data_IF_576862986153
#
_entry.id   IF_576862986153
#
_cell.length_a   1.000
_cell.length_b   1.000
_cell.length_c   1.000
_cell.angle_alpha   90.00
_cell.angle_beta   90.00
_cell.angle_gamma   90.00
#
_symmetry.space_group_name_H-M   'P 1'
#
loop_
_entity.id
_entity.type
_entity.pdbx_description
1 polymer ?
#
# COMPACT_ATOMS: atom_id res chain seq x y z
N UNK A 1 -7.92 -5.25 -31.89
CA UNK A 1 -7.77 -4.54 -30.95
C UNK A 1 -6.27 -5.87 -29.54
N UNK A 2 -5.74 -4.87 -29.36
CA UNK A 2 -4.95 -5.47 -28.06
C UNK A 2 -5.70 -6.45 -26.65
N UNK A 3 -4.98 -7.06 -26.26
CA UNK A 3 -5.94 -7.51 -25.52
C UNK A 3 -5.69 -6.85 -23.72
N UNK A 4 -4.59 -5.78 -23.92
CA UNK A 4 -4.41 -5.04 -22.64
C UNK A 4 -3.55 -3.77 -23.29
N UNK A 5 -3.52 -2.62 -22.25
CA UNK A 5 -2.32 -1.22 -22.92
C UNK A 5 -0.93 -1.39 -22.62
N UNK A 6 -0.60 -1.27 -23.82
CA UNK A 6 1.02 -1.52 -23.77
C UNK A 6 1.41 -2.80 -23.89
N UNK A 7 0.63 -3.48 -24.77
CA UNK A 7 0.51 -5.30 -25.25
C UNK A 7 1.86 -5.65 -25.63
N UNK A 8 2.56 -4.46 -26.44
CA UNK A 8 3.65 -4.78 -27.43
C UNK A 8 5.15 -4.76 -26.29
N UNK A 9 5.31 -4.02 -25.47
CA UNK A 9 6.10 -3.92 -24.48
C UNK A 9 6.05 -4.09 -23.50
N UNK A 10 5.27 -5.11 -23.00
CA UNK A 10 5.32 -6.05 -21.90
C UNK A 10 5.16 -7.78 -22.51
N UNK A 11 4.39 -7.96 -23.76
CA UNK A 11 4.49 -9.51 -24.16
C UNK A 11 5.71 -10.36 -23.84
N UNK A 12 6.74 -9.86 -24.01
CA UNK A 12 8.05 -10.98 -24.06
C UNK A 12 8.17 -11.15 -22.63
N UNK A 13 8.23 -10.18 -21.57
CA UNK A 13 8.17 -10.38 -20.32
C UNK A 13 7.33 -11.02 -19.48
N UNK A 14 5.96 -10.97 -19.87
CA UNK A 14 4.62 -11.71 -19.27
C UNK A 14 5.08 -13.38 -20.44
N UNK A 15 5.57 -13.59 -21.08
CA UNK A 15 5.59 -14.82 -21.77
C UNK A 15 6.80 -15.66 -21.05
N UNK A 16 7.57 -15.03 -20.88
CA UNK A 16 9.14 -15.55 -19.93
C UNK A 16 8.56 -16.10 -18.85
N UNK A 17 7.40 -14.84 -17.54
CA UNK A 17 7.36 -15.52 -16.63
C UNK A 17 5.97 -16.65 -16.56
N UNK A 18 5.67 -16.80 -17.64
CA UNK A 18 4.19 -17.64 -17.70
C UNK A 18 4.94 -19.16 -18.25
N UNK A 19 6.10 -19.03 -18.85
CA UNK A 19 6.91 -20.52 -19.38
C UNK A 19 7.66 -21.06 -17.78
N UNK A 20 7.84 -19.64 -17.07
CA UNK A 20 8.52 -20.36 -15.76
C UNK A 20 7.60 -20.60 -14.55
N UNK A 21 6.27 -20.61 -14.93
CA UNK A 21 5.50 -21.52 -14.17
C UNK A 21 4.48 -22.22 -14.93
N UNK A 22 5.20 -22.92 -15.80
CA UNK A 22 4.28 -24.19 -16.66
C UNK A 22 2.73 -23.19 -17.01
N UNK A 23 3.00 -21.88 -17.27
CA UNK A 23 1.65 -21.61 -17.77
C UNK A 23 2.10 -21.10 -19.25
N UNK A 24 0.91 -21.69 -20.91
CA UNK A 24 1.40 -21.60 -21.59
C UNK A 24 1.05 -20.41 -22.19
N UNK A 25 0.05 -19.58 -21.93
CA UNK A 25 0.03 -17.95 -22.03
C UNK A 25 -0.74 -17.32 -21.03
N UNK A 26 -1.09 -16.07 -21.21
CA UNK A 26 -2.47 -15.06 -20.19
C UNK A 26 -3.45 -15.29 -20.31
N UNK A 27 -3.84 -16.31 -21.78
CA UNK A 27 -5.07 -16.26 -21.66
C UNK A 27 -5.35 -17.68 -20.36
N UNK A 28 -4.53 -19.11 -20.51
CA UNK A 28 -4.49 -20.17 -19.79
C UNK A 28 -4.36 -19.20 -18.52
N UNK A 29 -3.81 -18.61 -18.25
CA UNK A 29 -3.55 -18.12 -16.73
C UNK A 29 -5.27 -17.80 -15.79
N UNK A 30 -6.14 -17.25 -16.60
CA UNK A 30 -7.89 -17.05 -17.30
C UNK A 30 -8.22 -18.48 -16.01
N UNK A 31 -8.13 -19.36 -16.91
CA UNK A 31 -8.46 -21.07 -17.29
C UNK A 31 -8.32 -21.12 -15.94
N UNK A 32 -6.85 -21.51 -15.46
CA UNK A 32 -5.96 -21.78 -14.30
C UNK A 32 -7.29 -21.24 -13.02
N UNK A 33 -7.26 -19.91 -12.87
CA UNK A 33 -8.01 -19.06 -12.08
C UNK A 33 -9.75 -19.80 -12.01
N UNK A 34 -10.33 -19.31 -12.43
CA UNK A 34 -11.69 -19.95 -13.31
C UNK A 34 -12.12 -21.40 -12.73
N UNK A 35 -11.24 -22.40 -12.94
CA UNK A 35 -11.60 -23.55 -12.50
C UNK A 35 -11.09 -23.81 -10.89
N UNK A 36 -10.14 -22.84 -10.34
CA UNK A 36 -10.30 -22.53 -8.89
C UNK A 36 -11.41 -21.94 -8.39
N UNK A 37 -12.31 -21.27 -9.54
CA UNK A 37 -13.29 -20.22 -9.07
C UNK A 37 -12.87 -18.94 -7.94
N UNK A 38 -11.09 -18.52 -8.54
CA UNK A 38 -10.46 -17.50 -8.54
C UNK A 38 -10.96 -16.48 -9.35
N UNK A 39 -12.09 -15.38 -8.99
CA UNK A 39 -12.11 -14.13 -9.69
C UNK A 39 -11.11 -13.00 -10.08
N UNK A 40 -9.97 -13.15 -9.75
CA UNK A 40 -9.07 -12.25 -9.94
C UNK A 40 -9.71 -11.11 -10.69
N UNK A 41 -9.58 -11.22 -11.83
CA UNK A 41 -9.77 -10.09 -13.34
C UNK A 41 -11.08 -9.13 -12.54
N UNK A 42 -12.59 -9.91 -11.91
CA UNK A 42 -13.46 -9.26 -11.63
C UNK A 42 -13.22 -8.16 -10.39
N UNK A 43 -12.29 -8.71 -9.19
CA UNK A 43 -11.78 -8.57 -7.76
C UNK A 43 -11.54 -7.23 -8.39
N UNK A 44 -10.14 -6.69 -8.84
CA UNK A 44 -9.67 -5.98 -9.77
C UNK A 44 -10.94 -4.51 -10.58
N UNK A 45 -11.89 -5.02 -11.04
CA UNK A 45 -12.80 -3.85 -11.63
C UNK A 45 -13.78 -3.49 -10.47
N UNK A 46 -14.20 -4.42 -9.32
CA UNK A 46 -14.87 -3.91 -8.62
C UNK A 46 -14.36 -2.81 -7.67
N UNK A 47 -13.37 -3.30 -7.09
CA UNK A 47 -12.01 -2.43 -6.18
C UNK A 47 -11.73 -0.58 -7.12
N UNK A 48 -11.64 -0.92 -7.91
CA UNK A 48 -11.06 0.14 -8.94
C UNK A 48 -12.28 0.02 -9.92
N UNK A 49 -13.29 0.21 -10.60
CA UNK A 49 -13.82 0.72 -12.27
C UNK A 49 -13.00 0.99 -12.85
N UNK A 50 -12.25 2.21 -12.87
CA UNK A 50 -11.28 2.83 -13.73
C UNK A 50 -10.14 2.16 -14.23
N UNK A 51 -10.34 0.98 -13.77
CA UNK A 51 -8.13 0.30 -13.87
C UNK A 51 -8.47 -0.25 -14.91
N UNK A 52 -7.06 -0.25 -15.66
CA UNK A 52 -7.20 -0.43 -16.97
C UNK A 52 -7.20 -2.10 -17.26
N UNK A 53 -7.30 -2.71 -18.52
CA UNK A 53 -6.95 -4.07 -18.78
C UNK A 53 -5.85 -4.61 -18.16
N UNK A 54 -4.63 -4.13 -18.22
CA UNK A 54 -3.62 -4.70 -17.42
C UNK A 54 -3.24 -5.09 -16.33
N UNK A 55 -4.14 -4.25 -15.52
CA UNK A 55 -4.09 -4.08 -14.16
C UNK A 55 -5.02 -5.64 -13.93
N UNK A 56 -6.42 -5.57 -14.53
CA UNK A 56 -7.17 -6.91 -14.63
C UNK A 56 -6.16 -8.12 -14.64
N UNK A 57 -5.40 -8.34 -15.74
CA UNK A 57 -4.87 -9.56 -16.47
C UNK A 57 -3.33 -9.66 -15.33
N UNK A 58 -2.40 -8.52 -14.68
CA UNK A 58 -1.57 -8.89 -14.25
C UNK A 58 -2.29 -9.59 -12.50
N UNK A 59 -2.97 -9.31 -12.13
CA UNK A 59 -3.65 -9.60 -10.92
C UNK A 59 -4.02 -11.49 -11.86
N UNK A 60 -4.78 -11.85 -12.40
CA UNK A 60 -5.03 -12.74 -13.21
C UNK A 60 -3.71 -13.59 -13.23
N UNK A 61 -2.68 -13.63 -13.60
CA UNK A 61 -1.51 -13.99 -13.86
C UNK A 61 -0.71 -14.12 -12.58
N UNK A 62 -1.07 -13.17 -11.80
CA UNK A 62 -0.25 -13.38 -10.59
C UNK A 62 -1.23 -14.54 -9.50
N UNK A 63 -2.58 -14.58 -9.63
CA UNK A 63 -3.22 -15.28 -9.26
C UNK A 63 -3.07 -17.09 -9.63
N UNK A 64 -2.87 -17.13 -10.87
CA UNK A 64 -2.61 -18.25 -11.09
C UNK A 64 -1.36 -18.93 -11.18
N UNK A 65 0.07 -18.06 -10.72
CA UNK A 65 0.60 -17.97 -10.62
C UNK A 65 0.68 -18.78 -9.37
N UNK A 66 0.08 -18.08 -8.20
CA UNK A 66 -0.48 -18.56 -6.78
C UNK A 66 -0.94 -19.81 -6.65
N UNK A 67 -1.43 -19.81 -7.42
CA UNK A 67 -2.26 -21.68 -7.56
C UNK A 67 -0.97 -22.84 -8.32
N UNK A 68 -0.49 -22.19 -9.25
CA UNK A 68 0.45 -23.18 -9.38
C UNK A 68 1.46 -23.41 -8.08
N UNK A 69 1.83 -22.20 -7.93
CA UNK A 69 2.69 -22.92 -6.80
C UNK A 69 2.31 -23.70 -5.46
N UNK A 70 1.31 -23.89 -5.25
CA UNK A 70 0.08 -24.48 -4.64
C UNK A 70 0.31 -23.87 -3.07
N UNK A 71 0.14 -21.84 -3.57
CA UNK A 71 -0.14 -21.54 -2.16
C UNK A 71 -1.25 -21.77 -1.03
N UNK A 72 -1.24 -22.21 -0.13
CA UNK A 72 -2.47 -22.13 0.39
C UNK A 72 -2.29 -21.18 1.44
N UNK A 73 -1.59 -20.68 1.82
CA UNK A 73 -1.51 -19.32 2.71
C UNK A 73 -1.48 -17.78 1.88
N UNK A 74 -2.54 -17.02 2.40
CA UNK A 74 -2.62 -15.60 1.54
C UNK A 74 -1.90 -15.09 1.36
N UNK A 75 -0.76 -15.18 2.61
CA UNK A 75 0.85 -14.09 2.50
C UNK A 75 1.25 -14.38 1.47
N UNK A 76 1.62 -15.87 1.07
CA UNK A 76 2.76 -16.30 -0.04
C UNK A 76 1.96 -16.29 -1.05
N UNK A 77 -0.04 -16.03 -1.28
CA UNK A 77 -0.37 -16.16 -2.58
C UNK A 77 -0.18 -14.51 -2.92
N UNK A 78 -0.19 -13.61 -1.61
CA UNK A 78 0.66 -12.22 -2.42
C UNK A 78 1.53 -11.85 -2.86
N UNK A 79 3.01 -13.12 -2.21
CA UNK A 79 4.09 -12.79 -2.85
C UNK A 79 4.16 -13.34 -4.41
N UNK A 80 3.57 -14.54 -4.65
CA UNK A 80 3.33 -14.79 -6.40
C UNK A 80 2.31 -13.70 -6.98
N UNK A 81 1.57 -12.90 -6.26
CA UNK A 81 0.85 -11.53 -6.89
C UNK A 81 1.80 -10.74 -7.63
N UNK A 82 2.53 -10.62 -6.24
CA UNK A 82 3.71 -9.51 -6.92
C UNK A 82 4.72 -10.14 -8.09
N UNK A 83 4.91 -11.57 -8.42
CA UNK A 83 5.75 -11.54 -9.26
C UNK A 83 4.55 -11.13 -10.79
N UNK A 84 3.38 -11.59 -10.80
CA UNK A 84 2.31 -11.50 -11.85
C UNK A 84 2.60 -9.78 -12.36
N UNK A 85 2.62 -8.99 -10.78
CA UNK A 85 2.53 -7.25 -11.37
C UNK A 85 3.83 -7.00 -11.51
N UNK A 86 4.87 -7.75 -11.01
CA UNK A 86 6.44 -7.20 -11.82
C UNK A 86 6.39 -7.78 -13.33
N UNK A 87 6.03 -8.94 -13.78
CA UNK A 87 5.53 -9.38 -15.19
C UNK A 87 5.33 -8.06 -15.96
N UNK A 88 4.16 -7.67 -15.39
CA UNK A 88 3.65 -6.90 -16.31
C UNK A 88 4.33 -5.32 -16.20
N UNK A 89 5.49 -5.13 -15.31
CA UNK A 89 6.59 -4.04 -15.38
C UNK A 89 6.83 -3.47 -16.77
N UNK A 90 7.23 -2.59 -17.17
CA UNK A 90 7.81 -2.21 -18.58
C UNK A 90 9.04 -1.93 -18.77
N UNK A 91 9.65 -3.05 -19.16
CA UNK A 91 11.11 -3.09 -18.99
C UNK A 91 12.21 -1.75 -19.29
N UNK A 92 12.89 -1.58 -18.03
CA UNK A 92 13.55 -0.77 -18.26
C UNK A 92 12.91 0.55 -17.63
N UNK A 93 11.33 0.61 -17.03
CA UNK A 93 11.24 1.89 -16.57
C UNK A 93 11.19 2.08 -15.24
N UNK A 94 10.89 3.19 -14.97
CA UNK A 94 10.50 2.68 -12.72
C UNK A 94 10.03 2.13 -12.31
N UNK A 95 9.51 1.85 -12.51
CA UNK A 95 8.38 0.53 -12.56
C UNK A 95 9.25 -1.08 -12.04
N UNK A 96 9.76 -1.00 -13.17
CA UNK A 96 10.71 -2.20 -13.46
C UNK A 96 11.69 -2.46 -12.61
N UNK A 97 12.54 -0.72 -12.85
CA UNK A 97 14.11 -1.16 -11.92
C UNK A 97 13.42 -1.16 -10.11
N UNK A 98 12.47 -0.41 -10.13
CA UNK A 98 12.32 -0.50 -8.72
C UNK A 98 11.76 -1.51 -8.22
N UNK A 99 11.13 -2.58 -8.94
CA UNK A 99 10.99 -4.01 -8.44
C UNK A 99 9.49 -3.67 -7.77
N UNK A 100 8.74 -2.67 -8.55
CA UNK A 100 7.56 -2.48 -7.80
C UNK A 100 6.50 -3.48 -7.71
N UNK A 101 6.59 -4.23 -8.99
CA UNK A 101 5.39 -5.20 -8.60
C UNK A 101 5.83 -6.42 -7.69
N UNK A 102 7.00 -6.31 -7.15
CA UNK A 102 7.09 -7.42 -6.07
C UNK A 102 7.35 -6.31 -4.86
N UNK A 103 7.40 -5.39 -5.15
CA UNK A 103 7.11 -4.70 -3.60
C UNK A 103 5.57 -3.97 -3.22
N UNK A 104 4.58 -4.43 -3.85
CA UNK A 104 2.96 -4.93 -3.85
C UNK A 104 3.04 -6.07 -3.09
N UNK A 105 3.10 -6.79 -3.61
CA UNK A 105 3.15 -8.41 -3.17
C UNK A 105 3.86 -8.68 -1.79
N UNK A 106 5.04 -8.03 -1.52
CA UNK A 106 5.87 -7.86 -0.43
C UNK A 106 4.43 -7.46 1.00
N UNK A 107 4.46 -6.21 0.24
CA UNK A 107 3.25 -5.27 1.37
C UNK A 107 1.82 -6.27 1.69
N UNK A 108 1.09 -6.80 0.49
CA UNK A 108 0.27 -7.98 0.42
C UNK A 108 0.42 -8.64 1.83
N UNK A 109 1.57 -9.72 1.54
CA UNK A 109 2.12 -10.92 2.68
C UNK A 109 2.25 -10.20 3.81
N UNK A 110 3.18 -8.95 3.71
CA UNK A 110 3.35 -8.36 5.32
C UNK A 110 1.59 -8.23 6.17
N UNK A 111 0.86 -7.58 5.46
CA UNK A 111 -0.76 -7.10 5.83
C UNK A 111 -1.32 -7.93 5.93
N UNK A 112 -0.68 -9.25 5.38
CA UNK A 112 -1.78 -10.81 5.56
C UNK A 112 -0.61 -11.62 6.80
N UNK A 113 0.70 -11.63 7.02
CA UNK A 113 0.90 -12.12 8.26
C UNK A 113 0.64 -12.06 10.05
N UNK A 114 0.89 -12.83 10.42
CA UNK A 114 0.67 -12.55 11.98
C UNK A 114 1.81 -11.91 12.71
N UNK A 115 3.17 -11.95 11.81
CA UNK A 115 3.92 -11.09 12.04
C UNK A 115 3.97 -9.48 12.51
N UNK A 116 2.63 -9.40 11.49
CA UNK A 116 2.44 -7.80 11.65
C UNK A 116 0.86 -7.50 12.21
N UNK A 117 0.90 -6.78 13.64
CA UNK A 117 -0.15 -6.50 14.57
C UNK A 117 -0.31 -5.10 14.30
N UNK A 118 -0.13 -3.63 13.74
CA UNK A 118 -0.61 -2.55 13.59
C UNK A 118 0.07 -2.16 12.20
N UNK A 119 -1.23 -1.44 11.27
CA UNK A 119 -0.69 -1.40 10.14
C UNK A 119 -0.99 0.78 9.94
N UNK A 120 -0.01 1.55 9.81
CA UNK A 120 -0.05 2.85 10.07
C UNK A 120 -0.06 3.53 8.40
N UNK A 121 -1.21 4.02 8.50
CA UNK A 121 -1.27 5.31 7.10
C UNK A 121 -0.61 6.52 7.88
N UNK A 122 0.08 7.16 7.49
CA UNK A 122 1.15 8.35 7.49
C UNK A 122 0.43 9.79 6.30
N UNK A 123 -0.80 9.90 6.95
CA UNK A 123 -1.92 10.31 6.06
C UNK A 123 -1.10 11.63 5.69
N UNK A 124 -1.67 12.49 4.63
CA UNK A 124 -1.63 14.17 4.40
C UNK A 124 -3.13 14.34 4.25
N UNK A 125 -2.99 15.82 4.35
CA UNK A 125 -4.50 16.90 4.24
C UNK A 125 -5.60 16.30 3.63
N UNK A 126 -5.13 14.95 2.33
CA UNK A 126 -6.03 15.18 1.31
C UNK A 126 -6.29 13.62 1.43
N UNK A 127 -6.11 12.88 2.67
CA UNK A 127 -6.27 11.76 3.06
C UNK A 127 -7.60 10.79 3.20
N UNK A 128 -8.68 11.51 3.38
CA UNK A 128 -9.91 10.97 3.08
C UNK A 128 -10.58 9.76 2.49
N UNK A 129 -10.08 9.71 1.29
CA UNK A 129 -9.94 8.49 0.56
C UNK A 129 -9.14 7.51 1.31
N UNK A 130 -7.89 7.56 1.96
CA UNK A 130 -6.85 6.66 2.29
C UNK A 130 -7.41 5.76 3.64
N UNK A 131 -8.84 6.19 4.12
CA UNK A 131 -9.88 6.14 5.37
C UNK A 131 -10.38 5.00 5.10
N UNK A 132 -10.88 5.13 3.89
CA UNK A 132 -12.14 3.95 3.59
C UNK A 132 -10.77 2.46 2.91
N UNK A 133 -10.13 3.11 1.95
CA UNK A 133 -9.40 2.13 1.50
C UNK A 133 -8.22 1.46 2.69
N UNK A 134 -7.90 1.63 3.92
CA UNK A 134 -7.43 1.01 4.99
C UNK A 134 -8.24 0.35 5.49
N UNK A 135 -9.47 0.54 5.97
CA UNK A 135 -10.83 -0.27 6.38
C UNK A 135 -11.22 -1.36 5.76
N UNK A 136 -11.13 -1.19 4.30
CA UNK A 136 -11.29 -2.36 3.61
C UNK A 136 -10.39 -3.17 3.49
N UNK A 137 -9.12 -3.36 3.53
CA UNK A 137 -7.58 -3.46 3.69
C UNK A 137 -7.46 -4.62 4.77
N UNK A 138 -7.76 -3.97 5.74
CA UNK A 138 -7.90 -4.73 7.16
C UNK A 138 -9.04 -5.49 8.07
N UNK A 139 -10.56 -5.18 7.18
CA UNK A 139 -11.20 -6.23 7.17
C UNK A 139 -11.20 -7.48 5.97
N UNK A 140 -10.29 -7.16 4.88
CA UNK A 140 -10.26 -8.13 4.12
C UNK A 140 -9.01 -9.09 4.28
N UNK A 141 -7.95 -8.56 5.07
CA UNK A 141 -7.23 -9.31 5.76
C UNK A 141 -7.67 -10.09 6.96
N UNK A 142 -8.31 -9.53 7.89
CA UNK A 142 -8.83 -9.96 8.75
C UNK A 142 -9.71 -11.46 8.28
N UNK A 143 -10.14 -11.65 7.40
CA UNK A 143 -10.52 -12.78 7.22
C UNK A 143 -10.08 -14.20 7.03
N UNK A 144 -8.63 -14.07 6.96
CA UNK A 144 -8.06 -15.11 7.28
C UNK A 144 -6.54 -14.93 8.48
N UNK A 145 -6.79 -14.25 9.31
CA UNK A 145 -6.06 -13.69 10.15
C UNK A 145 -6.50 -14.30 11.48
N UNK A 146 -5.83 -14.57 12.56
CA UNK A 146 -6.29 -14.98 13.86
C UNK A 146 -5.89 -13.71 14.53
N UNK A 147 -5.58 -12.90 14.53
CA UNK A 147 -5.24 -11.95 15.13
C UNK A 147 -5.09 -10.44 13.76
N UNK A 148 -6.67 -9.75 14.69
CA UNK A 148 -7.04 -8.75 13.70
C UNK A 148 -6.19 -7.48 13.65
N UNK A 149 -5.83 -7.64 12.40
CA UNK A 149 -4.68 -6.03 12.03
C UNK A 149 -5.26 -4.84 12.76
N UNK A 150 -4.64 -3.79 13.10
CA UNK A 150 -4.70 -3.15 13.93
C UNK A 150 -4.42 -1.51 12.65
N UNK A 151 -5.42 -0.87 12.88
CA UNK A 151 -4.91 0.09 11.84
C UNK A 151 -5.07 1.49 12.52
N UNK A 152 -3.86 2.49 12.33
CA UNK A 152 -4.07 3.71 12.47
C UNK A 152 -3.49 4.49 11.68
N UNK A 153 -4.27 6.12 12.26
CA UNK A 153 -3.40 7.65 10.93
C UNK A 153 -2.99 8.28 11.96
N UNK A 154 -1.53 8.36 11.32
CA UNK A 154 -0.08 8.98 11.95
C UNK A 154 0.01 10.43 10.80
N UNK A 155 0.52 11.76 11.51
CA UNK A 155 1.00 12.17 10.36
C UNK A 155 0.35 13.72 9.89
N UNK A 156 -0.96 13.80 10.68
CA UNK A 156 -2.24 14.90 10.30
C UNK A 156 -1.29 15.67 11.67
N UNK A 157 -2.10 17.16 11.14
CA UNK A 157 -2.33 18.08 12.38
C UNK A 157 -3.69 17.72 13.43
N UNK A 158 -3.28 18.09 15.22
CA UNK A 158 -4.50 17.53 15.54
C UNK A 158 -5.68 17.75 15.48
N UNK A 159 -5.95 19.22 14.75
CA UNK A 159 -7.12 19.85 13.97
C UNK A 159 -7.92 18.71 12.95
N UNK A 160 -6.44 18.49 11.74
CA UNK A 160 -7.19 17.84 10.92
C UNK A 160 -7.63 16.17 11.06
N UNK A 161 -6.48 15.38 11.78
CA UNK A 161 -6.98 14.39 12.94
C UNK A 161 -8.25 14.14 13.52
N UNK A 162 -8.90 15.27 14.06
CA UNK A 162 -10.22 15.22 15.08
C UNK A 162 -11.14 15.21 13.71
N UNK A 163 -11.14 16.28 12.41
CA UNK A 163 -12.37 16.04 11.86
C UNK A 163 -12.57 15.20 10.65
N UNK A 164 -11.01 14.74 10.18
CA UNK A 164 -11.31 13.08 9.66
C UNK A 164 -11.75 11.89 10.37
N UNK A 165 -11.51 12.21 11.41
CA UNK A 165 -12.25 11.25 12.62
C UNK A 165 -13.62 10.90 13.09
N UNK A 166 -14.03 12.39 12.57
CA UNK A 166 -15.46 12.09 12.81
C UNK A 166 -16.14 11.83 11.86
N UNK A 167 -15.76 12.51 10.78
CA UNK A 167 -16.38 12.54 9.03
C UNK A 167 -16.46 10.92 8.39
N UNK A 168 -15.26 10.17 9.03
CA UNK A 168 -15.47 8.40 8.93
C UNK A 168 -15.50 7.92 9.90
N UNK A 169 -16.00 8.28 11.09
CA UNK A 169 -16.69 8.03 12.13
C UNK A 169 -15.25 7.17 12.64
N UNK A 170 -14.07 7.30 12.60
CA UNK A 170 -13.08 6.74 13.96
C UNK A 170 -12.70 6.82 15.23
N UNK A 171 -12.05 6.61 15.68
CA UNK A 171 -11.56 6.98 17.33
C UNK A 171 -10.25 8.00 16.79
N UNK A 172 -11.15 9.27 17.64
CA UNK A 172 -9.63 10.57 17.61
C UNK A 172 -8.84 10.22 19.01
N UNK A 173 -7.69 10.19 18.67
CA UNK A 173 -6.73 9.74 19.75
C UNK A 173 -5.73 11.28 20.14
N UNK A 174 -6.14 11.82 21.14
CA UNK A 174 -5.40 13.20 21.00
C UNK A 174 -4.13 13.00 22.21
N UNK A 175 -3.00 13.42 21.59
CA UNK A 175 -1.63 13.54 22.52
C UNK A 175 -1.15 14.73 22.46
N UNK A 176 -0.10 14.64 23.87
CA UNK A 176 0.64 15.54 24.23
C UNK A 176 1.59 15.21 24.38
N UNK A 177 3.02 15.72 24.13
CA UNK A 177 4.33 15.46 23.58
C UNK A 177 5.26 15.86 24.85
N UNK A 178 5.73 15.33 25.50
CA UNK A 178 6.53 15.93 27.01
C UNK A 178 8.20 15.52 26.24
N UNK A 179 8.85 16.96 25.77
CA UNK A 179 9.75 16.93 24.72
C UNK A 179 10.78 16.94 25.63
N UNK A 180 10.67 16.89 27.11
CA UNK A 180 12.15 16.55 28.28
C UNK A 180 11.96 15.38 28.93
N UNK A 181 11.16 14.70 28.85
CA UNK A 181 10.72 13.21 29.15
C UNK A 181 10.90 12.07 27.84
N UNK A 182 10.79 12.82 26.84
CA UNK A 182 10.49 11.95 25.13
C UNK A 182 9.63 10.87 25.33
N UNK A 183 8.46 11.73 25.85
CA UNK A 183 7.25 10.64 26.16
C UNK A 183 5.92 11.19 25.61
N UNK A 184 5.37 10.43 24.86
CA UNK A 184 3.59 10.87 24.33
C UNK A 184 2.90 10.29 25.09
N UNK A 185 2.00 11.51 25.71
CA UNK A 185 0.57 10.96 26.65
C UNK A 185 -0.46 10.94 26.25
N UNK A 186 -1.89 10.51 26.06
CA UNK A 186 -2.77 10.60 25.50
C UNK A 186 -3.85 11.21 26.53
N UNK A 187 -3.72 12.29 26.19
CA UNK A 187 -4.67 12.89 27.17
C UNK A 187 -6.45 13.14 26.83
N UNK A 188 -6.75 12.27 25.62
CA UNK A 188 -8.31 12.58 25.18
C UNK A 188 -8.82 11.23 24.25
N UNK A 189 -9.40 10.62 24.01
CA UNK A 189 -9.87 9.43 22.95
C UNK A 189 -11.65 9.63 22.87
N UNK A 190 -11.87 10.04 21.81
CA UNK A 190 -13.48 10.04 21.26
C UNK A 190 -13.52 9.47 19.84
N UNK A 191 -14.34 8.06 20.52
CA UNK A 191 -15.05 7.59 19.16
C UNK A 191 -16.47 8.26 18.83
N UNK A 192 -16.33 8.21 17.26
CA UNK A 192 -17.28 9.01 16.55
C UNK A 192 -18.49 7.88 15.91
N UNK A 193 -17.87 6.63 16.45
CA UNK A 193 -19.15 5.62 15.72
C UNK A 193 -18.89 4.88 16.92
N UNK A 194 -19.92 3.30 17.22
CA UNK A 194 -19.42 2.31 17.57
C UNK A 194 -19.46 0.95 16.83
N UNK A 195 -18.82 1.09 16.04
CA UNK A 195 -18.82 -0.14 14.65
C UNK A 195 -17.36 -0.49 14.41
N UNK A 196 -16.93 -1.23 13.20
CA UNK A 196 -15.54 -1.17 13.22
C UNK A 196 -14.73 -0.60 12.68
N UNK A 197 -15.22 1.09 12.17
CA UNK A 197 -14.63 1.86 11.70
C UNK A 197 -14.47 2.81 12.99
N UNK A 198 -15.04 2.69 14.33
CA UNK A 198 -14.52 3.22 15.68
C UNK A 198 -12.75 2.34 16.22
N UNK A 199 -12.41 1.10 16.10
CA UNK A 199 -11.60 0.87 15.94
C UNK A 199 -9.97 0.94 14.99
N UNK A 200 -10.44 2.24 14.31
CA UNK A 200 -9.21 3.16 13.63
C UNK A 200 -9.58 4.03 14.47
N UNK A 201 -8.01 4.01 14.90
CA UNK A 201 -7.54 5.61 15.75
C UNK A 201 -6.68 6.05 15.02
N UNK A 202 -7.29 7.64 15.23
CA UNK A 202 -6.86 8.22 14.45
C UNK A 202 -6.16 9.64 15.27
N UNK A 203 -4.62 9.55 14.72
CA UNK A 203 -3.71 10.44 15.90
C UNK A 203 -3.57 11.65 15.01
N UNK A 204 -3.13 12.89 15.57
CA UNK A 204 -2.80 14.06 15.33
C UNK A 204 -1.32 14.33 16.14
N UNK A 205 -0.50 14.85 14.98
CA UNK A 205 0.71 15.41 15.55
C UNK A 205 1.31 16.52 15.23
N UNK A 206 1.95 17.62 15.95
CA UNK A 206 2.31 18.56 16.13
C UNK A 206 3.78 18.69 15.47
N UNK A 207 4.49 17.58 16.06
CA UNK A 207 5.48 17.20 15.69
C UNK A 207 6.04 16.01 15.18
N UNK A 208 7.45 16.12 14.11
CA UNK A 208 7.76 14.85 14.06
C UNK A 208 8.42 13.82 15.04
N UNK A 209 8.90 14.49 16.58
CA UNK A 209 9.13 13.44 17.72
C UNK A 209 8.06 12.86 17.69
N UNK A 210 6.91 13.51 18.11
CA UNK A 210 5.44 13.47 18.85
C UNK A 210 5.18 11.97 17.80
N UNK A 211 4.92 12.30 16.22
CA UNK A 211 4.31 11.47 15.40
C UNK A 211 5.37 9.65 15.46
N UNK A 212 7.14 9.96 15.62
CA UNK A 212 7.61 8.78 15.73
C UNK A 212 7.33 8.32 17.28
N UNK A 213 7.02 9.14 18.35
CA UNK A 213 6.49 8.42 20.10
C UNK A 213 5.18 7.53 19.57
N UNK A 214 4.08 7.98 19.13
CA UNK A 214 2.91 7.66 17.98
C UNK A 214 3.29 6.60 18.04
N UNK A 215 4.13 6.27 16.75
CA UNK A 215 4.23 4.42 16.17
C UNK A 215 5.12 3.34 16.62
N UNK A 216 6.26 4.57 17.84
CA UNK A 216 6.50 3.59 19.03
C UNK A 216 4.99 2.85 19.92
N UNK A 217 4.60 3.61 20.53
CA UNK A 217 3.30 3.46 21.43
C UNK A 217 1.95 2.51 20.84
N UNK A 218 2.04 2.91 19.38
CA UNK A 218 1.20 1.76 18.78
C UNK A 218 1.87 0.24 18.30
N UNK A 219 2.98 0.76 18.82
CA UNK A 219 3.97 -0.47 18.34
C UNK A 219 3.76 -0.95 16.91
N UNK A 220 4.35 0.07 15.92
CA UNK A 220 3.78 0.19 14.20
C UNK A 220 4.43 -0.65 13.72
N UNK A 221 4.05 -2.14 13.21
CA UNK A 221 4.98 -2.95 11.76
C UNK A 221 5.25 -2.50 10.76
N UNK A 222 4.04 -1.93 9.96
CA UNK A 222 4.04 -1.53 8.73
C UNK A 222 3.26 0.07 8.31
N UNK A 223 3.67 0.49 7.64
CA UNK A 223 3.64 1.91 7.36
C UNK A 223 3.61 2.11 5.84
N UNK A 224 2.54 3.48 5.49
CA UNK A 224 2.36 3.78 4.20
C UNK A 224 1.88 5.73 4.43
N UNK A 225 3.34 5.80 3.85
CA UNK A 225 2.86 7.48 3.60
C UNK A 225 1.90 7.87 2.50
N UNK A 226 1.07 9.03 2.50
CA UNK A 226 0.46 8.97 1.68
C UNK A 226 1.17 10.07 1.20
N UNK A 227 0.09 10.59 -0.26
CA UNK A 227 0.36 12.21 -0.52
C UNK A 227 0.12 13.58 0.27
N UNK A 228 1.11 14.18 0.75
CA UNK A 228 1.03 15.71 1.02
C UNK A 228 0.82 16.77 -0.20
N UNK A 229 0.50 17.80 0.31
CA UNK A 229 0.44 19.05 -0.36
C UNK A 229 1.78 19.68 0.26
N UNK A 230 2.24 19.90 1.40
CA UNK A 230 2.82 20.32 2.36
C UNK A 230 4.04 19.34 2.62
N UNK A 231 5.48 20.11 2.61
CA UNK A 231 6.18 19.05 2.90
C UNK A 231 6.79 19.57 4.76
N UNK A 232 6.34 19.96 5.11
CA UNK A 232 6.45 20.57 6.46
C UNK A 232 5.57 19.51 7.34
N UNK A 233 4.95 18.22 6.54
CA UNK A 233 4.41 17.33 6.94
C UNK A 233 4.52 16.40 7.54
N UNK A 234 4.33 15.76 8.91
CA UNK A 234 5.53 14.67 9.02
C UNK A 234 5.59 13.16 8.78
N UNK A 235 4.95 13.20 7.80
CA UNK A 235 4.80 11.50 7.37
C UNK A 235 6.44 11.11 6.50
N UNK A 236 7.30 11.16 5.71
CA UNK A 236 8.11 11.40 5.56
C UNK A 236 9.13 11.06 6.45
N UNK A 237 9.49 12.81 7.07
CA UNK A 237 10.99 12.12 8.73
C UNK A 237 9.93 11.63 9.66
N UNK A 238 8.85 11.34 9.56
CA UNK A 238 7.83 9.91 10.75
C UNK A 238 8.72 8.74 10.65
N UNK A 239 7.95 8.32 9.09
CA UNK A 239 8.51 7.06 8.98
C UNK A 239 10.21 6.63 9.23
N UNK A 240 10.96 7.63 8.46
CA UNK A 240 12.24 7.83 8.76
C UNK A 240 12.82 7.36 9.61
N UNK A 241 12.57 8.43 10.76
CA UNK A 241 12.99 8.80 12.05
C UNK A 241 12.70 7.11 12.50
N UNK A 242 11.32 6.93 12.78
CA UNK A 242 10.85 5.84 13.66
C UNK A 242 11.76 3.80 12.54
N UNK A 243 11.91 4.42 11.26
CA UNK A 243 12.84 2.90 10.47
C UNK A 243 14.11 3.13 11.13
N UNK A 244 14.88 4.35 11.18
CA UNK A 244 16.29 4.03 11.63
C UNK A 244 16.24 4.04 13.24
N UNK A 245 14.75 4.03 14.81
CA UNK A 245 14.77 3.55 15.73
C UNK A 245 14.11 2.13 15.57
N UNK A 246 13.93 1.85 14.54
CA UNK A 246 13.42 0.09 14.66
C UNK A 246 14.65 -0.66 14.55
N UNK A 247 15.33 -0.32 12.96
CA UNK A 247 16.53 -0.77 12.89
C UNK A 247 17.89 -0.68 14.46
N UNK A 248 17.97 0.32 15.03
CA UNK A 248 19.12 0.30 16.36
C UNK A 248 17.91 -0.31 17.61
N UNK A 249 17.12 -0.87 17.37
CA UNK A 249 16.36 -1.43 18.34
C UNK A 249 16.17 -2.86 18.01
N UNK A 250 16.52 -3.05 16.93
CA UNK A 250 16.60 -4.85 15.76
C UNK A 250 14.46 -5.22 16.02
N UNK A 251 13.71 -4.09 15.68
CA UNK A 251 12.50 -4.06 15.24
C UNK A 251 12.30 -4.51 13.54
N UNK A 252 11.69 -5.19 13.82
CA UNK A 252 11.31 -5.04 12.25
C UNK A 252 10.57 -4.30 11.81
N UNK A 253 10.09 -3.25 10.90
CA UNK A 253 9.34 -2.77 10.28
C UNK A 253 9.27 -2.45 8.86
N UNK A 254 8.24 -2.16 7.83
CA UNK A 254 7.70 -2.52 6.69
C UNK A 254 7.44 -0.92 6.20
N UNK A 255 8.39 -0.12 5.83
CA UNK A 255 7.71 1.35 5.14
C UNK A 255 7.77 1.42 3.79
N UNK A 256 6.58 1.35 3.51
CA UNK A 256 6.20 2.30 2.03
C UNK A 256 5.89 3.51 1.41
N UNK A 257 7.03 3.86 0.63
CA UNK A 257 6.89 5.31 0.17
C UNK A 257 6.02 5.15 -1.25
N UNK A 258 4.76 6.01 -0.90
CA UNK A 258 3.64 6.12 -2.07
C UNK A 258 4.31 7.05 -2.94
N UNK A 259 4.88 6.92 -3.84
CA UNK A 259 5.50 7.95 -5.03
C UNK A 259 4.09 8.87 -5.64
N UNK A 260 2.98 8.47 -5.40
CA UNK A 260 2.24 9.62 -5.93
C UNK A 260 2.46 11.06 -5.84
N UNK A 261 2.86 11.84 -4.68
CA UNK A 261 3.18 12.98 -4.48
C UNK A 261 4.04 13.57 -4.53
N UNK A 262 5.12 12.76 -4.59
CA UNK A 262 6.57 13.07 -4.79
C UNK A 262 6.98 14.26 -5.59
N UNK A 263 5.73 14.71 -6.89
CA UNK A 263 6.38 15.89 -7.31
C UNK A 263 5.36 16.85 -6.71
N UNK A 264 3.99 16.92 -6.19
CA UNK A 264 3.31 18.18 -6.13
C UNK A 264 3.62 18.30 -4.37
N UNK A 265 4.08 17.78 -4.03
CA UNK A 265 4.78 18.18 -2.21
C UNK A 265 5.21 19.41 -2.02
N UNK A 266 6.13 19.47 -3.23
CA UNK A 266 6.92 20.93 -3.05
C UNK A 266 6.70 22.27 -3.86
N UNK A 267 5.24 21.76 -4.77
CA UNK A 267 5.13 22.74 -6.01
C UNK A 267 5.88 22.99 -6.48
N UNK A 268 6.61 22.29 -7.12
CA UNK A 268 7.61 22.18 -8.60
C UNK A 268 7.72 23.42 -8.96
N UNK A 269 6.56 24.06 -9.40
CA UNK A 269 5.80 25.07 -10.07
C UNK A 269 6.44 26.13 -9.92
N UNK A 270 5.97 26.46 -8.48
CA UNK A 270 5.25 27.29 -7.76
C UNK A 270 6.68 27.94 -7.04
N UNK A 271 7.51 26.67 -6.74
CA UNK A 271 8.90 26.96 -5.99
C UNK A 271 10.08 27.34 -7.36
N UNK A 272 9.85 27.12 -8.22
CA UNK A 272 11.30 27.30 -9.87
C UNK A 272 11.95 26.03 -9.52
N UNK A 273 11.71 25.05 -8.71
CA UNK A 273 12.43 24.15 -8.24
C UNK A 273 12.47 23.03 -9.76
N UNK A 274 11.95 23.06 -10.28
CA UNK A 274 11.30 21.98 -11.91
C UNK A 274 11.10 20.91 -11.31
N UNK A 275 12.28 19.95 -12.45
CA UNK A 275 12.48 18.48 -12.10
C UNK A 275 12.83 17.73 -11.01
N UNK A 276 14.43 18.59 -10.31
CA UNK A 276 14.77 18.51 -9.28
C UNK A 276 13.87 18.48 -7.99
N UNK A 277 12.88 19.61 -7.51
CA UNK A 277 12.04 18.86 -6.66
C UNK A 277 11.41 17.53 -6.50
N UNK A 278 11.38 17.02 -7.86
CA UNK A 278 10.73 15.53 -7.68
C UNK A 278 11.97 14.61 -7.26
N UNK A 279 13.20 14.80 -7.28
CA UNK A 279 14.31 14.39 -6.73
C UNK A 279 14.40 14.41 -5.07
N UNK A 280 14.01 15.68 -4.38
CA UNK A 280 13.48 15.62 -2.70
C UNK A 280 13.03 14.59 -2.53
N UNK A 281 11.67 14.57 -2.52
CA UNK A 281 10.79 13.66 -1.82
C UNK A 281 10.81 12.26 -2.74
N UNK A 282 11.50 12.02 -3.83
CA UNK A 282 11.98 10.68 -4.27
C UNK A 282 13.06 9.97 -2.98
N UNK A 283 13.90 11.30 -2.69
CA UNK A 283 14.91 11.01 -1.83
C UNK A 283 14.61 10.76 -0.71
N UNK A 284 13.81 11.04 0.02
CA UNK A 284 12.83 10.99 1.08
C UNK A 284 12.25 9.99 1.23
N UNK A 285 11.63 8.97 0.45
CA UNK A 285 10.92 8.07 -0.14
C UNK A 285 12.24 6.60 0.15
N UNK A 286 13.35 7.43 -0.50
CA UNK A 286 14.32 5.48 -0.46
C UNK A 286 14.87 6.27 0.92
N UNK A 287 15.04 6.84 1.63
CA UNK A 287 15.50 6.91 2.97
C UNK A 287 15.04 5.98 4.21
N UNK A 288 13.80 5.87 3.53
CA UNK A 288 12.96 4.56 4.50
C UNK A 288 12.23 3.45 3.69
N UNK A 289 11.91 3.86 2.50
CA UNK A 289 11.00 2.91 1.70
C UNK A 289 11.84 1.51 1.93
N UNK A 290 11.35 0.58 2.25
CA UNK A 290 11.49 -1.19 2.01
C UNK A 290 10.84 -1.25 0.22
N UNK A 291 9.45 -0.45 -0.07
CA UNK A 291 8.92 -0.62 -1.29
C UNK A 291 8.48 0.84 -1.25
N UNK A 292 8.81 1.38 -2.55
CA UNK A 292 8.66 2.55 -3.56
C UNK A 292 7.82 2.75 -4.21
N UNK A 293 6.48 2.90 -4.19
CA UNK A 293 5.49 2.85 -5.50
C UNK A 293 6.00 3.97 -6.52
N UNK A 294 5.59 3.89 -7.51
CA UNK A 294 5.72 4.87 -8.75
C UNK A 294 4.11 5.66 -9.14
N UNK A 295 4.33 6.69 -9.32
CA UNK A 295 3.13 7.35 -9.85
C UNK A 295 2.31 7.52 -8.27
N UNK A 296 0.99 8.49 -9.16
CA UNK A 296 -0.11 8.95 -8.37
C UNK A 296 -0.27 7.47 -7.44
N UNK A 297 -1.12 7.93 -6.52
CA UNK A 297 -2.05 6.74 -5.24
C UNK A 297 -3.19 6.20 -5.76
N UNK A 298 -3.61 7.10 -6.81
CA UNK A 298 -5.34 6.72 -7.28
C UNK A 298 -5.44 7.15 -8.44
N UNK A 299 -4.57 7.48 -9.09
CA UNK A 299 -4.77 7.52 -10.63
C UNK A 299 -4.18 6.54 -11.86
N UNK A 300 -4.89 5.74 -12.11
CA UNK A 300 -4.37 4.50 -13.30
C UNK A 300 -3.34 4.88 -13.95
N UNK A 301 -3.76 5.82 -14.72
CA UNK A 301 -2.61 6.63 -15.93
C UNK A 301 -1.84 6.85 -15.36
N UNK A 302 -1.31 7.60 -13.84
CA UNK A 302 -0.48 8.24 -14.09
C UNK A 302 0.47 7.46 -13.18
N UNK A 303 -0.14 6.01 -12.96
CA UNK A 303 1.05 4.44 -12.46
C UNK A 303 1.48 3.54 -14.03
N UNK A 304 0.69 4.02 -15.04
CA UNK A 304 0.89 3.26 -15.83
C UNK A 304 1.69 3.99 -16.86
N UNK A 305 1.89 5.24 -16.80
CA UNK A 305 2.94 6.46 -17.24
C UNK A 305 4.14 6.11 -16.41
N UNK A 306 4.67 5.36 -15.35
CA UNK A 306 5.80 5.03 -14.70
C UNK A 306 6.14 3.49 -14.99
N UNK A 307 5.20 2.64 -15.96
CA UNK A 307 6.05 1.78 -16.75
C UNK A 307 5.44 0.49 -15.51
N UNK A 308 4.36 1.02 -14.65
CA UNK A 308 3.59 -0.39 -13.99
C UNK A 308 2.06 -0.64 -14.69
N UNK A 309 1.39 -0.91 -13.80
CA UNK A 309 -0.37 -1.21 -13.97
C UNK A 309 -1.07 -0.15 -14.54
N UNK A 310 -2.09 -0.18 -15.21
CA UNK A 310 -2.98 1.10 -15.04
C UNK A 310 -3.67 0.76 -13.58
N UNK A 311 -3.61 1.00 -12.38
CA UNK A 311 -4.25 0.92 -10.74
C UNK A 311 -3.70 1.90 -9.88
N UNK A 312 -4.47 2.12 -9.40
CA UNK A 312 -3.55 3.48 -8.23
C UNK A 312 -3.02 2.58 -7.18
N UNK A 313 -2.24 3.09 -6.73
CA UNK A 313 -1.11 2.68 -6.05
C UNK A 313 -1.88 2.14 -4.22
N UNK A 314 -2.86 2.62 -4.13
CA UNK A 314 -3.66 2.35 -2.48
C UNK A 314 -4.76 1.80 -3.14
N UNK A 315 -5.13 1.40 -3.99
CA UNK A 315 -6.29 0.10 -4.62
C UNK A 315 -5.52 -1.16 -4.62
N UNK A 316 -4.07 -0.87 -5.55
CA UNK A 316 -3.87 -2.11 -4.87
C UNK A 316 -3.35 -2.57 -4.33
N UNK A 317 -2.68 -2.02 -3.30
CA UNK A 317 -2.81 -2.73 -2.20
C UNK A 317 -3.84 -3.61 -1.57
N UNK A 318 -5.37 -3.34 -1.44
CA UNK A 318 -6.76 -4.02 -1.76
C UNK A 318 -6.58 -5.11 -2.31
N UNK A 319 -6.55 -4.66 -3.79
CA UNK A 319 -6.49 -6.02 -4.98
C UNK A 319 -5.60 -7.11 -4.35
N UNK A 320 -4.50 -6.34 -4.01
CA UNK A 320 -3.38 -8.01 -3.30
C UNK A 320 -3.55 -8.66 -2.10
N UNK A 321 -3.86 -8.04 -1.38
CA UNK A 321 -5.21 -8.44 -0.01
C UNK A 321 -6.08 -9.16 -0.59
N UNK A 322 -7.04 -8.58 -1.38
CA UNK A 322 -8.57 -9.15 -2.11
C UNK A 322 -8.37 -10.58 -2.50
N UNK A 323 -7.53 -10.80 -3.58
CA UNK A 323 -6.67 -11.83 -4.79
C UNK A 323 -6.29 -12.68 -3.67
N UNK A 324 -5.23 -12.45 -3.00
CA UNK A 324 -4.41 -13.34 -2.07
C UNK A 324 -5.42 -14.21 -0.88
N UNK A 325 -6.74 -13.57 -0.78
CA UNK A 325 -7.71 -13.95 0.30
C UNK A 325 -8.44 -15.09 -0.45
N UNK A 326 -9.17 -14.32 -1.68
CA UNK A 326 -9.48 -15.14 -2.40
C UNK A 326 -8.40 -17.02 -2.93
N UNK A 327 -7.51 -16.63 -3.67
CA UNK A 327 -6.52 -17.68 -3.69
C UNK A 327 -6.69 -18.64 -2.02
N UNK A 328 -6.44 -18.25 -1.29
CA UNK A 328 -6.60 -18.87 0.10
C UNK A 328 -7.69 -20.07 0.27
N UNK A 329 -9.14 -19.10 0.28
CA UNK A 329 -10.30 -19.38 0.25
C UNK A 329 -10.38 -20.66 -0.81
N UNK A 330 -9.67 -20.52 -1.93
CA UNK A 330 -9.94 -21.35 -2.99
C UNK A 330 -9.00 -22.83 -3.10
N UNK A 331 -7.93 -22.29 -2.44
CA UNK A 331 -6.78 -23.83 -2.24
C UNK A 331 -6.96 -24.24 -0.79
N UNK A 332 -8.32 -24.10 -0.22
CA UNK A 332 -8.59 -24.88 1.19
C UNK A 332 -9.60 -25.43 1.17
N UNK A 333 -10.61 -25.61 -0.32
CA UNK A 333 -11.25 -26.62 -0.73
C UNK A 333 -10.76 -27.92 -0.89
#
# INVERSE_FOLDING_TARGET
MSLFEGYERRIDQINEVCKKYGIASIEEAKTICDEKGVKAYDIVGDLQPIAFENAKWAYTLGAAIAIKKGCTAAADAAKAIGEGLQAFCVPGSVADHRKVGLGHGNLGAMLLSEEAGCFAFLAGHESFAAAEGAIGIAQTANKVRKNPLRVILNGLGKDAAQIISRINGFTFVETEYDFKADKVNVVKEIAYSDGLRAKVKCYGAESVQEGVAIMKLENVDISITGNSTNPTRFQHPVAGCYKKDCIENGKKYFSVASGGGTGRTLHPDNMAAGPASYGMTDTMGRMHGDAQFAGSSSVPAHVDMMGLIGAGNNPMVGMTVAVAVAVQEAMSK
#
